data_IF_572195706024
#
_entry.id   IF_572195706024
#
_cell.length_a   1.000
_cell.length_b   1.000
_cell.length_c   1.000
_cell.angle_alpha   90.00
_cell.angle_beta   90.00
_cell.angle_gamma   90.00
#
_symmetry.space_group_name_H-M   'P 1'
#
loop_
_entity.id
_entity.type
_entity.pdbx_description
1 polymer ?
#
# COMPACT_ATOMS: atom_id res chain seq x y z
N UNK A 1 -8.20 -1.79 -39.32
CA UNK A 1 -7.53 -3.17 -38.18
C UNK A 1 -9.34 -3.66 -37.55
N UNK A 2 -9.63 -4.77 -38.29
CA UNK A 2 -10.99 -5.25 -37.22
C UNK A 2 -10.45 -6.40 -35.71
N UNK A 3 -10.46 -5.39 -34.77
CA UNK A 3 -10.11 -6.25 -33.44
C UNK A 3 -11.00 -7.41 -33.35
N UNK A 4 -11.09 -8.69 -33.68
CA UNK A 4 -11.24 -10.06 -32.98
C UNK A 4 -11.57 -9.84 -31.57
N UNK A 5 -12.44 -9.14 -30.86
CA UNK A 5 -12.72 -8.55 -29.61
C UNK A 5 -13.47 -10.19 -28.83
N UNK A 6 -14.04 -11.26 -29.43
CA UNK A 6 -14.29 -12.57 -29.21
C UNK A 6 -13.44 -13.44 -29.08
N UNK A 7 -12.10 -13.33 -29.75
CA UNK A 7 -11.09 -14.58 -29.54
C UNK A 7 -10.40 -13.24 -28.20
N UNK A 8 -10.19 -12.21 -28.17
CA UNK A 8 -9.57 -11.90 -26.93
C UNK A 8 -9.99 -12.40 -25.35
N UNK A 9 -11.20 -12.31 -25.42
CA UNK A 9 -11.90 -12.94 -23.91
C UNK A 9 -12.05 -14.16 -23.85
N UNK A 10 -11.43 -14.97 -24.75
CA UNK A 10 -11.36 -16.67 -24.91
C UNK A 10 -9.86 -17.06 -24.89
N UNK A 11 -9.26 -15.82 -24.56
CA UNK A 11 -7.92 -16.32 -24.12
C UNK A 11 -7.37 -15.79 -22.98
N UNK A 12 -8.67 -15.64 -21.81
CA UNK A 12 -8.22 -15.55 -20.33
C UNK A 12 -7.41 -16.89 -20.09
N UNK A 13 -6.36 -16.96 -19.43
CA UNK A 13 -5.73 -17.80 -18.41
C UNK A 13 -6.17 -18.13 -17.22
N UNK A 14 -6.20 -19.00 -16.41
CA UNK A 14 -6.48 -19.31 -15.49
C UNK A 14 -6.69 -18.31 -13.97
N UNK A 15 -4.89 -17.86 -14.14
CA UNK A 15 -4.45 -16.39 -13.41
C UNK A 15 -5.65 -15.35 -13.53
N UNK A 16 -5.93 -14.93 -15.08
CA UNK A 16 -6.60 -14.01 -15.06
C UNK A 16 -7.93 -14.12 -14.85
N UNK A 17 -8.72 -15.14 -14.73
CA UNK A 17 -10.03 -15.18 -14.49
C UNK A 17 -10.14 -15.70 -12.47
N UNK A 18 -9.14 -15.76 -12.14
CA UNK A 18 -8.56 -15.62 -10.52
C UNK A 18 -8.35 -14.12 -10.09
N UNK A 19 -7.89 -13.11 -10.35
CA UNK A 19 -7.76 -12.27 -11.03
C UNK A 19 -9.04 -11.22 -10.81
N UNK A 20 -9.65 -12.02 -11.62
CA UNK A 20 -10.94 -11.19 -11.82
C UNK A 20 -11.76 -11.58 -10.40
N UNK A 21 -12.05 -12.84 -10.58
CA UNK A 21 -12.66 -13.27 -8.86
C UNK A 21 -12.30 -12.59 -7.95
N UNK A 22 -11.15 -12.65 -7.33
CA UNK A 22 -10.82 -11.69 -6.03
C UNK A 22 -10.85 -10.18 -6.69
N UNK A 23 -10.73 -9.27 -7.67
CA UNK A 23 -11.18 -8.45 -8.08
C UNK A 23 -13.03 -8.28 -7.38
N UNK A 24 -13.99 -8.93 -7.89
CA UNK A 24 -15.24 -9.30 -7.38
C UNK A 24 -15.46 -9.86 -5.32
N UNK A 25 -14.31 -9.62 -5.45
CA UNK A 25 -14.40 -10.26 -3.78
C UNK A 25 -14.40 -9.41 -2.77
N UNK A 26 -15.62 -9.39 -2.12
CA UNK A 26 -15.38 -8.21 -0.47
C UNK A 26 -14.04 -7.90 -0.09
N UNK A 27 -13.78 -6.64 0.15
CA UNK A 27 -12.38 -5.84 0.44
C UNK A 27 -12.34 -6.45 1.62
N UNK A 28 -13.38 -6.45 2.94
CA UNK A 28 -12.89 -7.13 4.39
C UNK A 28 -12.90 -8.68 4.13
N UNK A 29 -13.57 -9.97 3.58
CA UNK A 29 -12.80 -10.67 3.07
C UNK A 29 -12.14 -11.15 2.59
N UNK A 30 -11.94 -10.14 1.73
CA UNK A 30 -10.23 -10.36 1.33
C UNK A 30 -8.90 -10.19 2.39
N UNK A 31 -8.88 -8.94 3.09
CA UNK A 31 -8.27 -8.64 3.93
C UNK A 31 -8.29 -9.71 4.97
N UNK A 32 -8.91 -10.42 5.71
CA UNK A 32 -9.01 -11.10 6.53
C UNK A 32 -8.27 -12.62 5.93
N UNK A 33 -8.70 -13.02 4.56
CA UNK A 33 -7.78 -14.41 4.34
C UNK A 33 -6.41 -14.06 4.28
N UNK A 34 -6.03 -12.72 3.69
CA UNK A 34 -4.54 -12.30 3.30
C UNK A 34 -3.89 -12.49 4.96
N UNK A 35 -4.51 -11.88 5.85
CA UNK A 35 -4.52 -11.99 7.52
C UNK A 35 -4.38 -13.18 7.81
N UNK A 36 -5.23 -14.04 7.66
CA UNK A 36 -5.38 -16.11 7.96
C UNK A 36 -3.75 -16.43 7.19
N UNK A 37 -3.71 -16.40 6.06
CA UNK A 37 -2.72 -16.67 5.34
C UNK A 37 -1.00 -15.95 5.65
N UNK A 38 -0.71 -15.00 6.30
CA UNK A 38 0.26 -14.46 7.19
C UNK A 38 0.43 -15.43 7.95
N UNK A 39 -1.03 -15.69 9.46
CA UNK A 39 -0.88 -16.45 10.13
C UNK A 39 -0.45 -17.79 10.28
N UNK A 40 -0.91 -18.64 9.41
CA UNK A 40 -0.73 -19.60 9.05
C UNK A 40 1.05 -20.34 8.64
N UNK A 41 1.54 -19.27 7.49
CA UNK A 41 2.88 -18.69 7.54
C UNK A 41 3.56 -18.83 8.14
N UNK A 42 3.31 -17.63 9.04
CA UNK A 42 4.12 -17.54 10.70
C UNK A 42 3.97 -19.05 10.95
N UNK A 43 3.07 -19.36 11.76
CA UNK A 43 2.91 -20.52 12.37
C UNK A 43 4.04 -22.05 11.46
N UNK A 44 4.20 -21.90 10.71
CA UNK A 44 4.93 -22.91 9.72
C UNK A 44 6.53 -22.30 9.76
N UNK A 45 7.04 -21.00 9.84
CA UNK A 45 8.31 -20.59 10.08
C UNK A 45 9.04 -20.63 11.54
N UNK A 46 7.76 -20.22 12.35
CA UNK A 46 8.13 -20.11 14.01
C UNK A 46 7.87 -21.84 14.31
N UNK A 47 7.55 -22.41 14.09
CA UNK A 47 7.25 -24.17 14.28
C UNK A 47 6.27 -24.02 15.62
N UNK A 48 5.81 -22.79 15.97
CA UNK A 48 4.65 -22.35 16.76
C UNK A 48 3.14 -22.33 16.62
N UNK A 49 2.69 -23.44 16.99
CA UNK A 49 1.63 -24.01 16.12
C UNK A 49 0.07 -23.10 16.69
N UNK A 50 0.45 -22.33 18.36
CA UNK A 50 -0.17 -21.59 19.01
C UNK A 50 -0.37 -19.90 18.38
N UNK A 51 0.22 -19.43 17.68
CA UNK A 51 0.61 -18.49 16.89
C UNK A 51 -0.63 -17.85 16.55
N UNK A 52 -0.66 -16.29 17.35
CA UNK A 52 -2.26 -15.96 16.66
C UNK A 52 -1.98 -14.62 16.30
N UNK A 53 -2.34 -13.81 15.06
CA UNK A 53 -1.78 -12.86 14.70
C UNK A 53 -2.83 -11.27 15.41
N UNK A 54 -4.34 -12.13 15.98
CA UNK A 54 -4.97 -11.04 16.84
C UNK A 54 -3.89 -11.16 18.18
N UNK A 55 -3.32 -11.36 18.68
CA UNK A 55 -2.30 -11.24 19.83
C UNK A 55 -1.04 -10.50 20.33
N UNK A 56 -0.62 -10.02 18.21
CA UNK A 56 0.05 -9.27 18.16
C UNK A 56 -0.35 -7.91 17.97
N UNK A 57 -0.12 -6.67 18.03
CA UNK A 57 -0.14 -5.48 18.65
C UNK A 57 1.13 -5.02 17.52
N UNK A 58 0.67 -4.35 16.80
CA UNK A 58 1.43 -3.56 15.81
C UNK A 58 1.45 -2.36 15.92
N UNK A 59 2.88 -1.57 15.26
CA UNK A 59 3.08 -0.06 15.54
C UNK A 59 3.56 -0.06 14.09
N UNK A 60 3.03 0.64 13.54
CA UNK A 60 3.57 1.40 11.82
C UNK A 60 3.95 2.27 12.36
N UNK A 61 5.76 2.66 12.22
CA UNK A 61 6.09 3.66 12.10
C UNK A 61 6.45 3.94 10.47
N UNK A 62 5.78 4.97 10.06
CA UNK A 62 5.91 5.73 8.62
C UNK A 62 6.89 7.02 8.67
N UNK A 63 7.80 6.78 8.44
CA UNK A 63 8.40 8.48 7.70
C UNK A 63 8.85 8.25 6.13
N UNK A 64 8.09 9.47 6.02
CA UNK A 64 8.29 10.11 4.87
C UNK A 64 8.50 11.60 4.88
N UNK A 65 9.71 11.28 3.79
CA UNK A 65 10.36 12.72 3.34
C UNK A 65 9.90 13.13 1.71
N UNK A 66 9.28 14.25 1.73
CA UNK A 66 8.46 14.90 0.70
C UNK A 66 8.57 16.13 0.21
N UNK A 67 9.29 16.19 -1.25
CA UNK A 67 9.62 17.34 -1.56
C UNK A 67 8.91 18.04 -2.64
N UNK A 68 8.19 18.85 -2.38
CA UNK A 68 7.14 19.28 -3.31
C UNK A 68 7.54 20.46 -4.10
N UNK A 69 7.57 21.06 -5.37
CA UNK A 69 8.17 22.33 -6.57
C UNK A 69 7.32 23.33 -6.10
N UNK A 70 7.58 24.38 -5.49
CA UNK A 70 6.58 25.65 -5.52
C UNK A 70 5.64 25.58 -7.25
N UNK A 71 4.46 25.60 -7.02
CA UNK A 71 3.34 25.38 -8.01
C UNK A 71 3.13 26.98 -8.63
N UNK A 72 3.07 28.15 -7.71
CA UNK A 72 3.26 29.42 -7.25
C UNK A 72 4.24 30.07 -6.73
N UNK A 73 3.96 31.49 -6.79
CA UNK A 73 5.07 32.30 -5.81
C UNK A 73 5.06 32.67 -4.17
N UNK A 74 4.81 31.49 -3.66
CA UNK A 74 4.18 31.33 -2.29
C UNK A 74 5.11 30.96 -1.29
N UNK A 75 6.37 31.19 -2.02
CA UNK A 75 7.54 31.12 -1.34
C UNK A 75 7.88 32.43 0.01
N UNK A 76 7.59 33.41 -0.06
CA UNK A 76 7.72 34.50 0.88
C UNK A 76 6.72 34.02 2.28
N UNK A 77 5.43 33.75 1.72
CA UNK A 77 4.41 33.15 2.92
C UNK A 77 5.09 31.69 3.67
N UNK A 78 6.04 31.18 2.86
CA UNK A 78 6.34 29.61 3.65
C UNK A 78 7.43 29.68 5.07
N UNK A 79 7.64 29.07 5.89
CA UNK A 79 8.56 29.45 7.37
C UNK A 79 9.57 28.69 6.54
N UNK A 80 10.72 29.43 6.92
CA UNK A 80 12.12 28.88 6.36
C UNK A 80 12.50 27.19 7.31
N UNK A 81 11.57 26.48 8.19
CA UNK A 81 12.22 25.00 8.42
C UNK A 81 11.91 24.49 7.00
N UNK A 82 10.86 24.74 5.94
CA UNK A 82 10.35 23.68 5.43
C UNK A 82 11.05 24.13 4.18
N UNK A 83 11.55 24.54 3.78
CA UNK A 83 12.43 25.27 2.54
C UNK A 83 13.76 24.32 2.55
N UNK A 84 13.90 23.97 1.04
CA UNK A 84 15.34 23.40 0.97
C UNK A 84 16.50 24.51 1.03
N UNK A 85 17.17 24.71 1.02
CA UNK A 85 18.53 24.86 0.42
C UNK A 85 18.70 25.91 -0.39
N UNK A 86 18.05 25.15 -1.79
CA UNK A 86 18.13 25.23 -3.08
C UNK A 86 16.78 26.86 -2.84
N UNK A 87 16.05 26.76 -2.19
CA UNK A 87 15.15 27.81 -2.14
C UNK A 87 13.87 27.55 -2.75
N UNK A 88 13.70 26.48 -3.85
CA UNK A 88 12.97 25.74 -4.97
C UNK A 88 11.85 24.93 -4.19
N UNK A 89 12.10 24.12 -2.98
CA UNK A 89 10.86 23.59 -3.29
C UNK A 89 10.51 23.53 -1.62
N UNK A 90 9.66 23.04 -1.38
CA UNK A 90 9.06 22.95 0.04
C UNK A 90 9.21 21.58 0.69
N UNK A 91 9.97 21.16 1.72
CA UNK A 91 10.29 19.66 2.09
C UNK A 91 9.58 19.08 3.36
N UNK A 92 8.93 18.42 3.54
CA UNK A 92 8.01 17.81 4.92
C UNK A 92 8.41 16.23 4.93
N UNK A 93 8.77 16.44 6.24
CA UNK A 93 9.10 15.09 7.01
C UNK A 93 7.85 14.96 7.70
N UNK A 94 7.18 14.09 7.27
CA UNK A 94 6.08 13.47 8.42
C UNK A 94 6.38 12.25 8.91
N UNK A 95 6.37 11.82 10.38
CA UNK A 95 6.50 11.11 11.13
C UNK A 95 5.26 10.59 11.51
N UNK A 96 5.07 9.55 10.95
CA UNK A 96 3.49 9.34 11.36
C UNK A 96 3.86 7.57 12.69
N UNK A 97 3.14 7.44 13.44
CA UNK A 97 3.00 6.39 14.46
C UNK A 97 1.37 5.81 14.35
N UNK A 98 1.20 4.63 13.71
CA UNK A 98 -0.13 4.23 14.16
C UNK A 98 -0.19 2.49 14.50
N UNK A 99 -0.20 2.84 15.92
CA UNK A 99 -0.50 1.60 16.19
C UNK A 99 -2.33 0.83 16.01
N UNK A 100 -2.42 -0.54 15.77
CA UNK A 100 -3.45 -1.01 15.46
C UNK A 100 -3.16 -2.31 16.60
#
# INVERSE_FOLDING_TARGET
MKTNLKGSFLSMKYVDYLRLFLLFTDKDVKIKRIADLIQVNMRNVSGNKTFKMSECSTYMRIESSVSIKYLFATKPFMPKEFRTEDGKRIELDVVLYKGY
#
